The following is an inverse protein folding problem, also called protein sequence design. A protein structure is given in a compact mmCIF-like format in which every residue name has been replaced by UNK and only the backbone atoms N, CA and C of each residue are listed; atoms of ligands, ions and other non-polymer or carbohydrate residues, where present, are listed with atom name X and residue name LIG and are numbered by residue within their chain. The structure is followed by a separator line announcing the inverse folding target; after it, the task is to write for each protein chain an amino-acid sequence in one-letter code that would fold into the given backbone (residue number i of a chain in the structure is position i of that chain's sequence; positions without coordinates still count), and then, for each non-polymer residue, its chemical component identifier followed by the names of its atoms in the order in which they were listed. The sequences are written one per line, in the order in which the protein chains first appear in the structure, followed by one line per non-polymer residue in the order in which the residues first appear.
data_IF_385079073154
#
_entry.id   IF_385079073154
#
_cell.length_a   1.000
_cell.length_b   1.000
_cell.length_c   1.000
_cell.angle_alpha   90.00
_cell.angle_beta   90.00
_cell.angle_gamma   90.00
#
_symmetry.space_group_name_H-M   'P 1'
#
loop_
_entity.id
_entity.type
_entity.pdbx_description
1 polymer ?
#
# COMPACT_ATOMS: atom_id res chain seq x y z
N UNK A 1 -29.26 -53.36 -10.51
CA UNK A 1 -28.62 -52.36 -9.08
C UNK A 1 -27.63 -51.62 -9.87
N UNK A 2 -28.20 -50.03 -9.30
CA UNK A 2 -26.99 -48.80 -9.74
C UNK A 2 -25.71 -49.01 -9.71
N UNK A 3 -24.44 -48.68 -10.70
CA UNK A 3 -23.62 -47.69 -10.46
C UNK A 3 -23.87 -46.86 -10.12
N UNK A 4 -23.10 -46.29 -9.14
CA UNK A 4 -23.41 -44.89 -8.69
C UNK A 4 -21.76 -44.08 -9.11
N UNK A 5 -22.37 -43.20 -10.14
CA UNK A 5 -21.63 -42.31 -10.45
C UNK A 5 -20.95 -41.38 -9.55
N UNK A 6 -19.90 -41.11 -9.42
CA UNK A 6 -19.45 -40.10 -8.57
C UNK A 6 -18.90 -38.96 -9.61
N UNK A 7 -19.50 -38.16 -9.20
CA UNK A 7 -19.94 -36.75 -9.97
C UNK A 7 -18.43 -35.98 -9.10
N UNK A 8 -17.17 -36.14 -10.03
CA UNK A 8 -15.93 -35.45 -9.15
C UNK A 8 -16.34 -33.62 -9.55
N UNK A 9 -16.36 -32.96 -8.78
CA UNK A 9 -16.55 -31.65 -8.38
C UNK A 9 -15.30 -30.80 -8.91
N UNK A 10 -15.71 -30.03 -9.94
CA UNK A 10 -14.32 -29.24 -10.47
C UNK A 10 -13.79 -28.58 -9.22
N UNK A 11 -12.17 -29.18 -8.80
CA UNK A 11 -11.15 -28.43 -7.98
C UNK A 11 -11.19 -26.79 -8.69
N UNK A 12 -11.10 -26.16 -7.77
CA UNK A 12 -11.30 -24.99 -8.46
C UNK A 12 -9.41 -24.70 -8.30
N UNK A 13 -9.40 -23.98 -10.07
CA UNK A 13 -7.47 -24.45 -10.11
C UNK A 13 -7.03 -23.10 -8.98
N UNK A 14 -5.70 -23.74 -8.67
CA UNK A 14 -4.63 -22.41 -7.99
C UNK A 14 -4.96 -21.13 -8.63
N UNK A 15 -4.84 -20.02 -7.95
CA UNK A 15 -5.16 -18.65 -8.42
C UNK A 15 -3.75 -18.67 -8.61
N UNK A 16 -3.34 -18.55 -9.84
CA UNK A 16 -2.16 -17.52 -10.44
C UNK A 16 -1.43 -16.89 -9.78
N UNK A 17 -0.38 -16.87 -8.97
CA UNK A 17 0.60 -15.89 -8.15
C UNK A 17 0.40 -14.80 -8.94
N UNK A 18 0.17 -13.53 -8.61
CA UNK A 18 0.30 -12.05 -9.81
C UNK A 18 2.14 -12.27 -9.64
N UNK A 19 2.25 -12.26 -11.16
CA UNK A 19 3.55 -11.55 -11.89
C UNK A 19 3.47 -10.22 -11.96
N UNK A 20 4.52 -9.29 -10.96
CA UNK A 20 5.00 -7.89 -10.85
C UNK A 20 6.12 -7.91 -11.75
N UNK A 21 6.38 -6.88 -11.83
CA UNK A 21 7.38 -6.41 -13.11
C UNK A 21 8.53 -5.37 -11.98
N UNK A 22 9.66 -5.65 -11.84
CA UNK A 22 10.39 -4.88 -11.26
C UNK A 22 10.33 -3.43 -12.10
N UNK A 23 10.57 -2.19 -11.41
CA UNK A 23 10.42 -0.95 -11.78
C UNK A 23 11.74 0.11 -10.76
N UNK A 24 12.48 0.85 -11.97
CA UNK A 24 12.85 1.86 -11.21
C UNK A 24 12.22 3.04 -10.76
N UNK A 25 13.21 3.96 -9.70
CA UNK A 25 12.59 5.26 -9.28
C UNK A 25 11.96 6.09 -10.30
N UNK A 26 12.39 6.11 -11.30
CA UNK A 26 12.09 7.15 -12.76
C UNK A 26 10.56 6.42 -13.08
N UNK A 27 10.36 5.11 -13.10
CA UNK A 27 9.16 4.41 -13.51
C UNK A 27 8.32 4.67 -12.51
N UNK A 28 8.56 4.65 -11.12
CA UNK A 28 7.41 5.10 -9.66
C UNK A 28 7.20 6.46 -10.04
N UNK A 29 8.58 7.10 -10.46
CA UNK A 29 7.58 8.84 -10.80
C UNK A 29 6.69 8.99 -11.40
N UNK A 30 7.08 8.50 -12.74
CA UNK A 30 6.35 8.71 -14.32
C UNK A 30 5.01 7.97 -13.79
N UNK A 31 4.78 6.69 -13.26
CA UNK A 31 3.46 6.23 -12.45
C UNK A 31 2.35 6.85 -11.53
N UNK A 32 3.20 7.46 -10.76
CA UNK A 32 2.38 8.59 -9.20
C UNK A 32 2.11 9.55 -10.26
N UNK A 33 2.88 10.21 -11.09
CA UNK A 33 2.77 11.34 -11.94
C UNK A 33 1.21 11.04 -13.22
N UNK A 34 0.90 9.96 -13.45
CA UNK A 34 -0.33 9.33 -14.05
C UNK A 34 -1.69 9.15 -13.05
N UNK A 35 -0.85 8.63 -11.89
CA UNK A 35 -2.26 8.21 -11.11
C UNK A 35 -2.83 9.54 -10.43
N UNK A 36 -4.05 9.75 -10.34
CA UNK A 36 -4.99 10.42 -9.73
C UNK A 36 -5.50 10.59 -8.49
N UNK A 37 -4.82 9.07 -7.55
CA UNK A 37 -5.24 9.11 -6.32
C UNK A 37 -5.65 10.05 -5.63
N UNK A 38 -4.18 11.16 -5.36
CA UNK A 38 -4.02 12.49 -4.93
C UNK A 38 -5.01 13.61 -5.21
N UNK A 39 -5.96 13.06 -6.70
CA UNK A 39 -6.94 13.97 -6.56
C UNK A 39 -8.13 14.16 -5.52
N UNK A 40 -8.52 12.95 -5.08
CA UNK A 40 -9.80 12.60 -3.97
C UNK A 40 -9.34 13.53 -2.67
N UNK A 41 -10.32 13.78 -2.54
CA UNK A 41 -10.62 14.80 -1.23
C UNK A 41 -10.48 14.02 -0.13
N UNK A 42 -10.11 14.05 1.17
CA UNK A 42 -10.37 13.77 2.69
C UNK A 42 -11.30 13.98 3.11
N UNK A 43 -12.05 13.05 3.53
CA UNK A 43 -13.81 12.80 4.17
C UNK A 43 -12.67 11.70 5.54
N UNK A 44 -12.99 12.34 6.74
CA UNK A 44 -13.26 11.82 7.80
C UNK A 44 -14.18 10.42 7.99
N UNK A 45 -15.13 10.70 7.47
CA UNK A 45 -16.52 9.77 7.41
C UNK A 45 -16.53 8.53 6.15
N UNK A 46 -15.60 9.06 5.46
CA UNK A 46 -15.86 8.10 3.94
C UNK A 46 -14.94 8.13 3.00
N UNK A 47 -13.58 9.08 3.03
CA UNK A 47 -12.72 8.42 2.46
C UNK A 47 -11.49 9.30 3.52
N UNK A 48 -10.30 8.22 4.33
CA UNK A 48 -9.61 8.57 4.72
C UNK A 48 -7.73 7.78 4.51
N UNK A 49 -7.36 8.25 5.08
CA UNK A 49 -5.80 7.51 4.94
C UNK A 49 -5.44 6.35 4.00
N UNK A 50 -6.78 5.69 4.94
CA UNK A 50 -6.39 4.05 4.17
C UNK A 50 -6.84 3.81 2.46
N UNK A 51 -8.06 4.26 2.56
CA UNK A 51 -8.73 4.97 1.12
C UNK A 51 -8.11 4.50 0.50
N UNK A 52 -7.23 6.16 0.23
CA UNK A 52 -6.14 6.56 -0.51
C UNK A 52 -5.02 5.94 -1.03
N UNK A 53 -4.72 4.67 0.50
CA UNK A 53 -3.47 3.88 0.11
C UNK A 53 -4.22 2.19 -0.60
N UNK A 54 -4.88 2.04 -0.44
CA UNK A 54 -5.82 0.96 -0.96
C UNK A 54 -5.96 1.51 -2.54
N UNK A 55 -6.21 2.35 -2.95
CA UNK A 55 -6.80 2.95 -4.75
C UNK A 55 -4.85 3.07 -4.97
N UNK A 56 -4.22 3.22 -4.61
CA UNK A 56 -2.91 3.56 -5.20
C UNK A 56 -2.26 2.38 -5.49
N UNK A 57 -2.60 1.16 -4.47
CA UNK A 57 -1.94 -0.48 -4.46
C UNK A 57 -2.89 -0.98 -5.70
N UNK A 58 -3.89 -0.64 -5.54
CA UNK A 58 -5.31 -1.26 -6.82
C UNK A 58 -4.73 -0.32 -8.52
N UNK A 59 -4.37 0.78 -8.20
CA UNK A 59 -3.69 1.49 -9.40
C UNK A 59 -2.22 0.60 -10.07
N UNK A 60 -1.81 0.70 -9.01
CA UNK A 60 0.18 0.08 -9.40
C UNK A 60 -0.59 -1.71 -9.72
N UNK A 61 -1.00 -2.38 -9.23
CA UNK A 61 -1.64 -3.52 -9.19
C UNK A 61 -2.27 -3.80 -10.96
N UNK A 62 -2.95 -3.10 -11.47
CA UNK A 62 -3.29 -2.54 -12.92
C UNK A 62 -2.52 -2.66 -14.12
N UNK A 63 -1.09 -2.07 -13.40
CA UNK A 63 -0.12 -1.79 -13.82
C UNK A 63 0.92 -2.71 -13.99
N UNK A 64 0.82 -4.39 -13.16
CA UNK A 64 1.67 -5.02 -12.80
C UNK A 64 3.01 -4.56 -12.18
N UNK A 65 2.77 -3.79 -11.17
CA UNK A 65 3.52 -2.67 -9.77
C UNK A 65 3.39 -3.35 -8.78
N UNK A 66 4.23 -3.94 -7.92
CA UNK A 66 3.94 -4.31 -6.39
C UNK A 66 4.05 -3.31 -5.58
N UNK A 67 2.67 -3.42 -4.89
CA UNK A 67 3.71 -2.71 -3.37
C UNK A 67 2.60 -2.84 -2.45
N UNK A 68 2.57 -2.40 -1.43
CA UNK A 68 2.30 -2.58 0.05
C UNK A 68 1.34 -1.62 0.93
N UNK A 69 0.15 -1.73 1.45
CA UNK A 69 0.27 -1.03 2.46
C UNK A 69 0.99 -0.28 3.78
N UNK A 70 0.87 0.50 3.89
CA UNK A 70 2.06 0.62 5.35
C UNK A 70 1.57 1.39 6.50
N UNK A 71 0.69 0.53 7.80
CA UNK A 71 0.18 0.93 8.75
C UNK A 71 1.21 1.71 9.51
N UNK A 72 0.91 2.84 10.02
CA UNK A 72 1.80 3.30 11.12
C UNK A 72 1.36 3.36 12.78
N UNK A 73 1.69 3.36 13.77
CA UNK A 73 1.11 4.01 15.06
C UNK A 73 2.32 4.52 15.33
N UNK A 74 1.90 5.87 16.24
CA UNK A 74 3.14 6.70 16.74
C UNK A 74 3.32 6.22 17.94
N UNK A 75 4.21 7.21 18.96
CA UNK A 75 4.70 7.01 20.17
C UNK A 75 3.94 8.01 21.24
N UNK A 76 3.42 9.07 20.98
CA UNK A 76 2.70 10.39 21.64
C UNK A 76 1.19 9.60 21.81
N UNK A 77 0.26 8.74 20.97
CA UNK A 77 -1.19 8.56 21.24
C UNK A 77 -1.49 9.47 20.23
N UNK A 78 -0.81 9.82 19.16
CA UNK A 78 -1.22 10.52 17.60
C UNK A 78 -2.10 9.76 17.08
N UNK A 79 -3.12 9.94 16.54
CA UNK A 79 -3.74 9.06 14.97
C UNK A 79 -2.79 8.21 14.60
N UNK A 80 -2.90 7.13 14.63
CA UNK A 80 -2.32 6.58 13.03
C UNK A 80 -2.48 6.71 11.93
N UNK A 81 -1.77 6.44 10.77
CA UNK A 81 -1.71 6.66 9.45
C UNK A 81 -1.29 5.34 8.55
N UNK A 82 -2.16 5.72 7.30
CA UNK A 82 -1.41 4.76 6.18
C UNK A 82 -1.07 5.32 5.20
N UNK A 83 0.05 5.01 4.69
CA UNK A 83 0.65 5.30 3.33
C UNK A 83 1.33 3.88 2.37
N UNK A 84 1.70 3.96 1.45
CA UNK A 84 2.29 3.32 0.42
C UNK A 84 4.20 2.74 0.49
N UNK A 85 4.43 1.26 0.37
CA UNK A 85 5.59 1.34 -0.17
C UNK A 85 5.89 0.45 -1.45
N UNK A 86 6.93 0.81 -2.25
CA UNK A 86 7.36 0.55 -3.43
C UNK A 86 8.10 0.10 -3.60
N UNK A 87 8.92 -1.04 -3.98
CA UNK A 87 10.14 -1.79 -3.88
C UNK A 87 11.06 -1.27 -5.21
N UNK A 88 11.76 -0.48 -5.33
CA UNK A 88 12.54 -0.06 -6.46
C UNK A 88 13.95 -1.35 -6.88
N UNK A 89 14.23 -0.88 -7.97
CA UNK A 89 15.56 -2.13 -8.32
C UNK A 89 16.45 -1.43 -8.11
N UNK A 90 16.58 0.09 -8.25
CA UNK A 90 17.68 0.90 -7.93
C UNK A 90 18.06 1.88 -6.81
N UNK A 91 16.72 2.22 -6.14
CA UNK A 91 16.49 2.73 -4.91
C UNK A 91 16.22 2.00 -3.74
N UNK A 92 15.66 0.92 -3.82
CA UNK A 92 15.36 -0.11 -2.72
C UNK A 92 14.08 0.32 -2.07
N UNK A 93 13.49 0.45 -1.35
CA UNK A 93 12.19 0.90 -0.92
C UNK A 93 11.61 2.32 -0.71
N UNK A 94 10.92 2.77 -1.85
CA UNK A 94 10.51 4.08 -1.42
C UNK A 94 9.05 4.00 -0.74
N UNK A 95 8.49 4.86 0.62
CA UNK A 95 7.62 5.63 0.92
C UNK A 95 6.81 6.02 0.18
N UNK A 96 5.73 6.33 -0.36
CA UNK A 96 5.07 7.11 -0.61
C UNK A 96 3.50 7.89 0.21
N UNK A 97 3.42 8.64 0.35
CA UNK A 97 2.39 10.07 0.79
C UNK A 97 0.92 10.05 -0.48
N UNK A 98 0.12 8.62 -0.49
CA UNK A 98 -1.13 8.62 -1.81
C UNK A 98 -1.82 10.39 -1.94
N UNK A 99 -1.76 10.39 -0.71
CA UNK A 99 -2.66 12.01 -0.45
C UNK A 99 -2.09 13.51 -1.35
N UNK A 100 -0.76 13.57 -1.54
CA UNK A 100 0.19 14.25 -2.05
C UNK A 100 1.21 13.91 -3.22
N UNK A 101 1.68 12.69 -3.07
CA UNK A 101 2.81 11.64 -4.12
C UNK A 101 4.01 12.53 -3.46
N UNK A 102 4.30 13.06 -2.71
CA UNK A 102 5.54 12.82 -1.53
C UNK A 102 6.07 11.64 -1.29
N UNK A 103 7.31 11.58 -1.02
CA UNK A 103 8.01 10.66 -0.41
C UNK A 103 8.33 10.80 1.13
N UNK A 104 8.37 9.93 2.05
CA UNK A 104 8.73 9.39 3.45
C UNK A 104 10.40 9.54 3.66
N UNK A 105 11.14 10.20 4.30
CA UNK A 105 12.12 9.62 4.76
C UNK A 105 12.68 8.76 6.25
N UNK A 106 13.23 8.41 5.86
CA UNK A 106 14.21 7.03 7.25
C UNK A 106 12.83 6.80 7.71
N UNK A 107 12.05 6.37 7.12
CA UNK A 107 10.75 5.34 7.32
C UNK A 107 11.49 4.46 8.40
N UNK A 108 11.54 4.44 9.91
CA UNK A 108 11.93 3.67 10.67
C UNK A 108 11.74 3.47 11.73
N UNK A 109 11.16 2.34 13.14
CA UNK A 109 11.04 2.53 14.07
C UNK A 109 11.93 3.65 14.58
N UNK A 110 11.03 4.47 15.80
CA UNK A 110 12.22 5.50 16.72
C UNK A 110 12.56 6.39 15.93
N UNK A 111 12.23 6.95 14.69
CA UNK A 111 12.29 7.88 13.97
C UNK A 111 10.91 8.66 13.77
N UNK A 112 11.11 10.17 13.59
CA UNK A 112 10.08 10.68 13.15
C UNK A 112 9.65 10.67 11.63
N UNK A 113 8.49 10.74 11.47
CA UNK A 113 7.41 10.31 9.88
C UNK A 113 7.95 11.82 9.57
N UNK A 114 8.75 11.87 8.76
CA UNK A 114 8.80 13.16 7.91
C UNK A 114 8.71 13.44 5.86
N UNK A 115 8.42 13.84 5.73
CA UNK A 115 7.89 13.71 4.14
C UNK A 115 9.81 14.41 3.35
N UNK A 116 9.75 14.16 2.84
CA UNK A 116 11.57 13.68 1.83
C UNK A 116 12.26 15.85 1.37
N UNK A 117 11.10 16.59 1.54
CA UNK A 117 11.37 18.07 1.35
C UNK A 117 11.15 18.89 2.40
N UNK A 118 10.81 18.37 3.64
CA UNK A 118 10.38 18.57 5.07
C UNK A 118 9.13 20.52 4.78
N UNK A 119 8.20 19.93 3.80
CA UNK A 119 7.11 20.59 3.08
C UNK A 119 5.97 20.41 4.34
N UNK A 120 5.73 19.55 5.19
CA UNK A 120 4.88 19.44 6.06
C UNK A 120 5.55 19.04 7.20
N UNK A 121 5.02 19.58 8.14
CA UNK A 121 5.43 18.93 9.74
C UNK A 121 5.61 17.35 10.10
N UNK A 122 6.63 17.10 10.80
CA UNK A 122 6.87 15.75 10.56
C UNK A 122 5.34 14.96 11.30
N UNK A 123 4.68 14.06 11.09
CA UNK A 123 3.34 13.56 11.91
C UNK A 123 3.59 12.63 13.17
N UNK A 124 4.81 12.35 13.77
CA UNK A 124 5.00 11.74 14.97
C UNK A 124 6.35 10.95 14.80
N UNK A 125 6.60 10.59 15.77
CA UNK A 125 8.02 9.06 15.96
C UNK A 125 7.23 8.27 16.08
N UNK A 126 7.25 7.33 15.07
CA UNK A 126 7.24 5.69 14.57
C UNK A 126 7.03 5.12 15.54
N UNK A 127 6.48 4.41 15.83
CA UNK A 127 6.32 3.02 17.14
C UNK A 127 6.29 2.45 16.89
N UNK A 128 5.06 1.75 15.59
CA UNK A 128 5.31 0.07 14.99
C UNK A 128 4.98 0.49 13.28
N UNK A 129 5.48 -0.11 12.78
CA UNK A 129 4.90 -0.50 11.14
C UNK A 129 4.58 -1.96 10.71
N UNK A 130 3.31 -2.07 10.09
CA UNK A 130 2.56 -3.31 9.67
C UNK A 130 2.22 -3.13 8.31
N UNK A 131 2.46 -3.86 7.23
CA UNK A 131 2.30 -4.00 6.44
C UNK A 131 1.24 -5.07 5.62
N UNK A 132 0.25 -4.23 5.06
CA UNK A 132 -0.84 -4.92 4.19
C UNK A 132 -0.34 -5.72 2.81
N UNK A 133 -1.14 -7.09 2.46
CA UNK A 133 -1.20 -6.82 1.10
C UNK A 133 -2.13 -6.05 0.10
N UNK A 134 -3.20 -6.63 1.02
CA UNK A 134 -4.70 -6.30 0.73
C UNK A 134 -5.26 -5.65 1.46
N UNK A 135 -6.04 -4.24 1.28
CA UNK A 135 -7.60 -3.82 2.00
C UNK A 135 -8.04 -3.44 1.17
N UNK A 136 -9.83 -3.61 2.03
CA UNK A 136 -10.57 -3.11 1.00
C UNK A 136 -11.26 -1.88 1.84
N UNK A 137 -11.87 -0.91 0.63
CA UNK A 137 -12.25 0.48 1.11
C UNK A 137 -13.92 0.18 2.35
N UNK A 138 -13.89 -1.15 2.84
CA UNK A 138 -14.60 -1.28 4.64
C UNK A 138 -13.46 -1.43 5.29
N UNK A 139 -12.25 -1.31 4.87
CA UNK A 139 -11.28 -1.35 5.90
C UNK A 139 -10.64 -2.86 6.49
N UNK A 140 -11.54 -3.78 5.78
CA UNK A 140 -10.54 -5.21 6.16
C UNK A 140 -9.05 -5.63 5.49
N UNK A 141 -8.20 -5.62 6.39
CA UNK A 141 -6.83 -5.85 5.87
C UNK A 141 -6.39 -6.94 6.10
N UNK A 142 -5.23 -7.21 4.90
CA UNK A 142 -4.47 -8.79 4.84
C UNK A 142 -3.12 -8.67 5.42
N UNK A 143 -2.79 -8.89 6.79
CA UNK A 143 -1.42 -8.29 7.19
C UNK A 143 -0.37 -9.43 5.96
N UNK A 144 0.83 -8.86 6.05
CA UNK A 144 2.04 -9.29 5.81
C UNK A 144 3.29 -8.84 6.39
N UNK A 145 4.07 -10.36 5.95
CA UNK A 145 5.62 -9.54 6.68
C UNK A 145 6.60 -9.52 5.80
N UNK A 146 6.80 -8.47 5.07
CA UNK A 146 8.10 -8.46 4.57
C UNK A 146 9.61 -9.44 4.62
#
# INVERSE_FOLDING_TARGET
TAQKRVALTAASLPTSTPTYRSIAWIDLADFLASDHTNWNKYDLNNYICLDFAVDLVENSRKQNIQAWIVGVDFTNGETGHAFVAFETSDRGIIYVEPQGDNTYSNVTVGNPLCDDWGKYECMGVIKSLKYYLQCDHKHYCTEYTP
#
